data_IF_144031204853
#
_entry.id   IF_144031204853
#
_cell.length_a   1.000
_cell.length_b   1.000
_cell.length_c   1.000
_cell.angle_alpha   90.00
_cell.angle_beta   90.00
_cell.angle_gamma   90.00
#
_symmetry.space_group_name_H-M   'P 1'
#
loop_
_entity.id
_entity.type
_entity.pdbx_description
1 polymer ?
#
# COMPACT_ATOMS: atom_id res chain seq x y z
N UNK A 1 0.21 15.21 -26.75
CA UNK A 1 0.53 15.16 -25.52
C UNK A 1 -0.08 13.96 -25.23
N UNK A 2 1.03 13.54 -24.61
CA UNK A 2 1.30 11.92 -23.86
C UNK A 2 0.03 12.19 -22.54
N UNK A 3 -0.51 10.86 -22.42
CA UNK A 3 -1.58 11.11 -21.68
C UNK A 3 -1.20 11.27 -20.05
N UNK A 4 -0.32 10.13 -19.65
CA UNK A 4 1.26 10.26 -18.81
C UNK A 4 1.44 11.63 -17.67
N UNK A 5 0.98 12.49 -18.62
CA UNK A 5 1.87 14.01 -18.33
C UNK A 5 0.87 14.96 -17.68
N UNK A 6 -0.61 14.87 -18.07
CA UNK A 6 -1.97 15.33 -18.00
C UNK A 6 -2.61 15.50 -16.55
N UNK A 7 -2.95 16.53 -16.32
CA UNK A 7 -3.47 16.60 -14.94
C UNK A 7 -4.76 15.89 -14.43
N UNK A 8 -5.22 14.94 -13.62
CA UNK A 8 -6.36 14.73 -13.26
C UNK A 8 -6.88 14.86 -11.89
N UNK A 9 -8.55 14.97 -11.75
CA UNK A 9 -9.06 15.60 -10.30
C UNK A 9 -8.97 14.27 -9.71
N UNK A 10 -8.42 14.00 -8.73
CA UNK A 10 -9.01 12.45 -8.02
C UNK A 10 -9.90 13.12 -6.58
N UNK A 11 -10.83 13.03 -6.59
CA UNK A 11 -11.41 13.23 -4.79
C UNK A 11 -11.65 14.85 -5.50
N UNK A 12 -11.78 15.51 -4.15
CA UNK A 12 -11.40 16.97 -3.94
C UNK A 12 -9.88 17.76 -4.64
N UNK A 13 -8.94 16.69 -4.96
CA UNK A 13 -7.54 17.46 -4.99
C UNK A 13 -7.55 17.17 -6.74
N UNK A 14 -6.48 18.17 -7.00
CA UNK A 14 -5.99 17.94 -8.96
C UNK A 14 -4.70 17.68 -8.43
N UNK A 15 -4.40 17.09 -9.29
CA UNK A 15 -2.68 15.84 -9.59
C UNK A 15 -2.29 16.75 -11.04
N UNK A 16 -0.91 16.92 -10.54
CA UNK A 16 -0.45 17.59 -12.07
C UNK A 16 0.06 17.01 -13.05
N UNK A 17 -0.02 15.60 -13.40
CA UNK A 17 0.21 14.20 -13.76
C UNK A 17 -0.60 13.29 -13.30
N UNK A 18 0.14 12.33 -14.04
CA UNK A 18 -0.80 10.63 -13.85
C UNK A 18 0.26 9.39 -13.32
N UNK A 19 1.26 10.38 -13.12
CA UNK A 19 3.04 8.95 -12.10
C UNK A 19 1.91 9.02 -10.88
N UNK A 20 1.98 8.20 -10.45
CA UNK A 20 1.82 7.79 -8.96
C UNK A 20 3.10 6.54 -8.33
N UNK A 21 3.92 7.82 -7.43
CA UNK A 21 4.79 6.47 -6.35
C UNK A 21 3.69 5.78 -5.86
N UNK A 22 3.77 4.64 -5.98
CA UNK A 22 3.42 3.36 -5.51
C UNK A 22 3.91 3.27 -4.00
N UNK A 23 3.20 2.39 -3.07
CA UNK A 23 3.78 2.34 -1.58
C UNK A 23 4.84 1.24 -1.90
N UNK A 24 6.18 1.68 -1.25
CA UNK A 24 6.92 0.84 -0.96
C UNK A 24 7.46 0.85 0.43
N UNK A 25 7.49 -0.29 1.45
CA UNK A 25 8.06 -0.08 2.38
C UNK A 25 9.57 0.30 2.62
N UNK A 26 10.10 1.00 3.21
CA UNK A 26 11.13 1.52 3.68
C UNK A 26 12.32 1.38 4.53
N UNK A 27 11.25 0.86 5.96
CA UNK A 27 11.57 0.78 7.17
C UNK A 27 12.90 1.41 7.48
N UNK A 28 12.49 2.60 7.72
CA UNK A 28 13.49 3.73 8.41
C UNK A 28 12.82 4.47 9.83
N UNK A 29 12.06 4.16 9.95
CA UNK A 29 10.98 4.55 11.11
C UNK A 29 12.18 4.59 12.43
N UNK A 30 11.73 5.48 12.73
CA UNK A 30 12.96 5.48 14.39
C UNK A 30 12.29 4.84 15.54
N UNK A 31 12.75 5.11 16.47
CA UNK A 31 12.12 4.05 18.29
C UNK A 31 10.83 4.68 18.34
N UNK A 32 9.65 3.66 18.21
CA UNK A 32 8.35 4.43 18.53
C UNK A 32 7.51 4.31 17.10
N UNK A 33 8.10 3.51 15.92
CA UNK A 33 7.88 3.56 15.08
C UNK A 33 7.47 4.74 14.64
N UNK A 34 8.39 5.83 14.17
CA UNK A 34 8.04 7.12 14.45
C UNK A 34 8.92 7.60 13.11
N UNK A 35 8.00 8.27 12.18
CA UNK A 35 8.51 8.86 11.23
C UNK A 35 9.32 10.30 11.28
N UNK A 36 10.29 10.71 10.54
CA UNK A 36 11.29 11.72 10.82
C UNK A 36 11.82 12.78 9.40
N UNK A 37 12.73 13.43 9.74
CA UNK A 37 13.20 14.44 9.25
C UNK A 37 13.70 14.00 7.92
N UNK A 38 14.66 12.43 8.35
CA UNK A 38 15.04 11.61 6.94
C UNK A 38 14.05 11.19 5.61
N UNK A 39 12.87 10.59 6.72
CA UNK A 39 11.37 10.74 6.13
C UNK A 39 10.76 12.14 5.27
N UNK A 40 10.72 12.29 6.05
CA UNK A 40 10.21 13.97 5.01
C UNK A 40 11.26 14.20 4.10
N UNK A 41 12.43 14.13 3.81
CA UNK A 41 13.24 14.46 3.26
C UNK A 41 13.23 13.84 1.95
N UNK A 42 12.75 12.50 2.08
CA UNK A 42 12.95 11.18 0.94
C UNK A 42 11.82 11.67 0.37
N UNK A 43 10.34 11.79 1.01
CA UNK A 43 8.91 11.91 -0.19
C UNK A 43 8.81 13.46 -0.39
N UNK A 44 9.51 14.04 0.22
CA UNK A 44 9.59 15.81 -0.41
C UNK A 44 10.33 15.89 -1.95
N UNK A 45 11.82 14.99 -2.33
CA UNK A 45 12.26 14.82 -3.46
C UNK A 45 11.39 14.31 -4.60
N UNK A 46 10.46 13.34 -3.86
CA UNK A 46 9.90 13.00 -5.51
C UNK A 46 8.59 13.78 -5.37
N UNK A 47 8.28 14.68 -4.85
CA UNK A 47 6.91 15.70 -4.65
C UNK A 47 6.55 15.97 -6.14
N UNK A 48 7.14 15.79 -7.23
CA UNK A 48 7.24 15.87 -8.62
C UNK A 48 5.85 14.87 -8.64
N UNK A 49 5.82 13.86 -8.60
CA UNK A 49 5.07 12.85 -8.93
C UNK A 49 3.49 13.52 -8.83
N UNK A 50 2.93 12.85 -9.11
CA UNK A 50 1.27 13.00 -9.13
C UNK A 50 0.62 12.87 -8.07
N UNK A 51 0.91 11.92 -7.72
CA UNK A 51 0.38 11.32 -6.12
C UNK A 51 1.77 10.57 -5.56
N UNK A 52 1.42 10.92 -4.15
CA UNK A 52 2.91 9.36 -3.48
C UNK A 52 1.91 8.94 -2.69
N UNK A 53 1.68 7.94 -2.64
CA UNK A 53 1.81 6.84 -1.59
C UNK A 53 2.36 6.34 -0.85
N UNK A 54 2.62 6.54 0.47
CA UNK A 54 3.31 6.13 1.39
C UNK A 54 3.48 4.72 1.47
N UNK A 55 5.11 4.35 2.27
CA UNK A 55 5.67 2.95 2.68
C UNK A 55 3.90 2.47 3.55
N UNK A 56 3.34 1.63 3.74
CA UNK A 56 2.57 1.09 4.96
C UNK A 56 2.86 1.49 6.23
N UNK A 57 1.92 2.57 6.70
CA UNK A 57 2.28 2.95 8.47
C UNK A 57 1.02 1.86 9.20
N UNK A 58 1.53 1.36 9.86
CA UNK A 58 0.67 0.21 11.02
C UNK A 58 -0.68 0.98 11.97
N UNK A 59 -1.70 1.09 11.83
CA UNK A 59 -2.59 1.27 12.16
C UNK A 59 -3.04 1.34 13.97
N UNK A 60 -2.36 0.21 14.29
CA UNK A 60 -1.69 -0.36 15.93
C UNK A 60 -0.70 -0.93 15.85
N UNK A 61 -0.34 -1.12 17.19
CA UNK A 61 0.60 -2.54 17.57
C UNK A 61 0.99 -3.83 16.87
N UNK A 62 -0.72 -4.11 17.08
CA UNK A 62 -0.80 -5.63 16.47
C UNK A 62 -0.98 -5.55 15.01
N UNK A 63 -0.75 -4.56 14.24
CA UNK A 63 -0.92 -4.23 12.82
C UNK A 63 0.15 -4.52 12.43
N UNK A 64 1.89 -4.32 13.28
CA UNK A 64 2.74 -4.31 12.77
C UNK A 64 3.58 -5.68 12.69
N UNK A 65 4.20 -5.99 11.48
CA UNK A 65 4.85 -7.21 11.02
C UNK A 65 6.21 -7.31 10.64
N UNK A 66 6.85 -5.69 10.44
CA UNK A 66 8.27 -5.89 10.38
C UNK A 66 8.66 -4.17 11.49
N UNK A 67 9.91 -5.11 11.73
CA UNK A 67 10.80 -3.60 11.95
C UNK A 67 11.35 -2.28 11.50
N UNK A 68 11.13 -1.38 12.19
CA UNK A 68 11.69 0.04 11.61
C UNK A 68 10.08 0.75 10.54
N UNK A 69 9.29 -0.19 10.76
CA UNK A 69 7.83 0.70 9.64
C UNK A 69 7.37 1.08 10.80
N UNK A 70 7.21 2.89 9.80
CA UNK A 70 6.13 3.76 10.79
C UNK A 70 4.86 3.15 11.12
N UNK A 71 4.47 3.55 12.11
CA UNK A 71 2.88 3.89 13.21
C UNK A 71 1.87 5.22 12.27
N UNK A 72 0.96 5.13 12.78
CA UNK A 72 -0.26 6.22 12.80
C UNK A 72 -1.23 6.35 13.62
N UNK A 73 -0.56 5.89 14.56
CA UNK A 73 -1.45 5.55 16.04
C UNK A 73 -1.50 6.46 17.46
N UNK A 74 -0.48 6.90 17.40
CA UNK A 74 -0.03 7.47 18.68
C UNK A 74 0.51 8.90 17.78
N UNK A 75 0.53 10.58 18.74
CA UNK A 75 0.40 11.24 18.72
C UNK A 75 1.76 11.82 18.10
N UNK A 76 2.97 11.23 18.81
CA UNK A 76 4.52 10.88 18.54
C UNK A 76 4.59 10.85 16.77
N UNK A 77 3.63 9.96 16.26
CA UNK A 77 3.81 9.24 14.94
C UNK A 77 3.01 10.48 13.89
N UNK A 78 1.60 11.22 14.47
CA UNK A 78 1.14 12.25 13.95
C UNK A 78 2.07 13.34 13.84
N UNK A 79 2.63 13.81 14.55
CA UNK A 79 3.86 14.86 14.49
C UNK A 79 5.09 14.35 13.86
N UNK A 80 5.21 13.44 13.90
CA UNK A 80 6.63 12.96 12.73
C UNK A 80 6.27 12.79 11.55
N UNK A 81 4.55 12.07 11.42
CA UNK A 81 4.14 12.41 9.54
C UNK A 81 4.05 14.29 9.44
N UNK A 82 3.63 14.72 10.39
CA UNK A 82 3.13 16.38 9.87
C UNK A 82 4.53 16.97 9.50
N UNK A 83 5.84 16.61 9.45
CA UNK A 83 6.80 16.83 8.76
C UNK A 83 7.05 16.50 7.40
N UNK A 84 6.66 15.41 7.31
CA UNK A 84 6.86 14.66 5.92
C UNK A 84 5.50 15.39 4.93
N UNK A 85 4.14 15.32 5.20
CA UNK A 85 3.09 16.64 4.72
C UNK A 85 3.73 17.45 4.67
N UNK A 86 3.74 18.71 5.58
CA UNK A 86 4.39 19.87 5.00
C UNK A 86 5.80 19.92 3.94
N UNK A 87 6.91 19.08 4.29
CA UNK A 87 7.36 19.65 3.30
C UNK A 87 7.14 19.22 2.34
N UNK A 88 6.72 17.56 1.27
CA UNK A 88 5.71 17.52 0.41
C UNK A 88 5.01 18.45 -0.05
N UNK A 89 4.08 19.54 0.67
CA UNK A 89 3.10 20.08 0.23
C UNK A 89 4.28 21.53 0.06
N UNK A 90 4.76 21.93 0.85
CA UNK A 90 5.86 22.59 0.46
C UNK A 90 6.47 22.95 -1.00
N UNK A 91 6.32 21.56 -1.86
CA UNK A 91 7.30 21.50 -3.25
C UNK A 91 5.47 21.46 -4.00
N UNK A 92 4.47 21.70 -3.92
CA UNK A 92 3.14 21.04 -4.47
C UNK A 92 2.86 19.72 -4.22
N UNK A 93 3.68 19.10 -4.22
CA UNK A 93 2.93 17.50 -4.18
C UNK A 93 1.55 17.32 -3.48
N UNK A 94 1.33 16.03 -3.89
CA UNK A 94 0.29 14.89 -3.06
C UNK A 94 0.50 14.44 -2.71
N UNK A 95 0.42 14.03 -1.19
CA UNK A 95 0.34 12.66 -0.76
C UNK A 95 -0.47 12.05 0.40
N UNK A 96 -0.35 10.52 0.13
CA UNK A 96 -1.83 9.88 0.69
C UNK A 96 -0.59 8.79 1.87
N UNK A 97 -1.19 8.43 3.23
CA UNK A 97 -1.01 7.14 4.00
C UNK A 97 -1.17 6.29 3.69
N UNK A 98 -0.38 4.92 3.27
CA UNK A 98 -1.19 3.78 3.68
C UNK A 98 -1.51 3.51 4.77
N UNK A 99 -2.95 2.88 5.16
CA UNK A 99 -3.26 2.24 6.06
C UNK A 99 -2.66 0.77 6.16
N UNK A 100 -1.99 -0.35 7.01
CA UNK A 100 -1.66 -1.02 7.02
C UNK A 100 -1.60 -2.13 8.08
N UNK A 101 -1.98 -3.00 8.08
CA UNK A 101 -2.14 -4.13 9.40
C UNK A 101 -2.06 -5.50 8.48
N UNK A 102 -0.81 -5.64 8.94
CA UNK A 102 -0.28 -6.84 8.10
C UNK A 102 -0.42 -8.65 8.82
N UNK A 103 -1.96 -8.68 9.49
CA UNK A 103 -2.16 -9.73 9.87
C UNK A 103 -1.61 -10.70 10.21
N UNK A 104 -1.04 -11.80 9.51
CA UNK A 104 -0.50 -13.70 10.31
C UNK A 104 0.99 -13.23 9.53
N UNK A 105 1.23 -12.17 8.89
CA UNK A 105 3.04 -12.25 8.81
C UNK A 105 3.45 -10.93 9.69
N UNK A 106 3.32 -11.39 10.54
CA UNK A 106 4.32 -11.39 11.80
C UNK A 106 4.89 -12.12 12.65
N UNK A 107 5.41 -12.00 13.77
CA UNK A 107 6.22 -12.09 14.42
C UNK A 107 5.69 -11.98 16.20
N UNK A 108 5.71 -12.68 17.29
CA UNK A 108 5.71 -12.51 18.97
C UNK A 108 6.20 -11.43 19.36
N UNK A 109 7.58 -11.13 18.91
CA UNK A 109 8.26 -10.57 19.37
C UNK A 109 7.87 -8.98 18.60
N UNK A 110 7.14 -8.88 17.74
CA UNK A 110 6.55 -7.38 17.74
C UNK A 110 5.48 -7.08 18.11
N UNK A 111 4.56 -8.17 18.99
CA UNK A 111 3.60 -8.03 19.54
C UNK A 111 3.43 -7.35 20.69
N UNK A 112 2.67 -6.77 21.83
CA UNK A 112 2.49 -6.01 22.90
C UNK A 112 2.47 -7.66 24.03
N UNK A 113 3.29 -7.80 24.71
CA UNK A 113 3.49 -8.87 25.66
C UNK A 113 3.88 -10.29 25.38
N UNK A 114 4.50 -10.61 23.90
CA UNK A 114 4.52 -11.63 23.42
C UNK A 114 3.22 -12.06 22.47
N UNK A 115 2.30 -11.79 23.00
CA UNK A 115 1.07 -12.33 21.99
C UNK A 115 1.42 -12.87 20.72
N UNK A 116 0.37 -13.99 19.98
CA UNK A 116 0.12 -14.26 18.80
C UNK A 116 -0.54 -13.03 18.05
N UNK A 117 0.04 -12.89 16.86
CA UNK A 117 -0.42 -11.74 15.70
C UNK A 117 -2.06 -12.74 15.13
N UNK A 118 -2.48 -11.65 14.71
CA UNK A 118 -3.77 -12.11 14.27
C UNK A 118 -4.13 -12.79 12.47
N UNK A 119 -5.22 -13.15 12.36
CA UNK A 119 -5.73 -13.61 11.04
C UNK A 119 -6.99 -13.92 10.92
N UNK A 120 -7.57 -14.24 9.75
CA UNK A 120 -8.79 -15.00 9.38
C UNK A 120 -8.98 -16.37 10.37
N UNK A 121 -8.14 -16.97 10.24
CA UNK A 121 -7.83 -18.60 10.73
C UNK A 121 -6.40 -18.22 11.43
N UNK A 122 -6.83 -19.13 12.25
CA UNK A 122 -5.02 -19.74 13.26
C UNK A 122 -4.07 -20.64 11.99
N UNK A 123 -3.66 -20.28 10.59
CA UNK A 123 -3.37 -20.94 9.59
C UNK A 123 -1.96 -20.28 9.97
N UNK A 124 -0.94 -20.92 9.93
CA UNK A 124 0.34 -19.87 9.63
C UNK A 124 0.72 -19.77 8.70
N UNK A 125 1.42 -18.84 7.64
CA UNK A 125 1.93 -18.75 6.69
C UNK A 125 3.47 -19.17 6.21
N UNK A 126 3.68 -20.75 6.09
CA UNK A 126 4.54 -21.76 6.36
C UNK A 126 5.73 -21.40 5.87
N UNK A 127 6.09 -20.66 4.42
CA UNK A 127 7.23 -20.07 3.78
C UNK A 127 7.37 -18.49 3.96
N UNK A 128 7.00 -18.18 5.00
CA UNK A 128 6.65 -17.14 4.87
C UNK A 128 7.56 -16.04 6.01
N UNK A 129 8.69 -15.07 6.37
CA UNK A 129 8.83 -14.80 6.89
C UNK A 129 9.06 -13.08 7.54
N UNK A 130 9.37 -12.49 8.33
CA UNK A 130 9.21 -11.02 8.79
C UNK A 130 10.62 -10.42 9.19
N UNK A 131 10.91 -9.18 9.59
CA UNK A 131 11.78 -8.69 9.58
C UNK A 131 11.70 -8.49 11.31
N UNK A 132 11.96 -9.10 12.08
CA UNK A 132 11.53 -9.15 13.40
C UNK A 132 12.83 -9.62 14.16
N UNK A 133 12.82 -9.52 16.00
CA UNK A 133 13.59 -10.05 16.64
C UNK A 133 13.89 -11.59 16.60
N UNK A 134 14.86 -12.02 16.97
CA UNK A 134 14.97 -13.71 16.83
C UNK A 134 15.12 -14.08 18.57
N UNK A 135 15.06 -15.15 18.75
CA UNK A 135 15.27 -16.00 20.45
C UNK A 135 16.38 -14.77 20.83
N UNK A 136 17.39 -14.54 20.46
CA UNK A 136 18.19 -13.78 21.16
C UNK A 136 18.37 -12.76 21.04
N UNK A 137 17.30 -11.83 20.45
CA UNK A 137 16.96 -10.55 20.57
C UNK A 137 17.17 -9.66 19.41
N UNK A 138 18.20 -9.99 18.79
CA UNK A 138 18.96 -10.09 16.95
C UNK A 138 17.84 -9.69 16.05
N UNK A 139 17.93 -8.28 15.58
CA UNK A 139 17.25 -8.04 14.11
C UNK A 139 17.50 -9.43 13.30
N UNK A 140 16.61 -9.44 12.73
CA UNK A 140 16.57 -10.41 11.41
C UNK A 140 15.50 -11.06 10.98
N UNK A 141 15.69 -11.45 9.61
CA UNK A 141 14.59 -12.57 9.21
C UNK A 141 14.37 -13.96 9.91
N UNK A 142 12.78 -13.40 10.48
CA UNK A 142 12.34 -14.46 11.47
C UNK A 142 11.07 -15.74 10.92
N UNK A 143 11.25 -16.42 10.81
CA UNK A 143 9.36 -17.21 10.45
C UNK A 143 8.77 -16.82 11.44
N UNK A 144 7.32 -16.23 10.37
CA UNK A 144 6.43 -15.59 11.11
C UNK A 144 5.93 -16.58 12.15
N UNK A 145 4.96 -15.99 12.84
CA UNK A 145 4.41 -17.00 14.29
C UNK A 145 2.89 -17.61 13.88
N UNK A 146 2.45 -18.46 14.31
CA UNK A 146 1.18 -19.01 14.55
C UNK A 146 0.29 -18.23 14.95
N UNK A 147 -0.38 -17.63 14.00
CA UNK A 147 -1.49 -16.49 14.07
C UNK A 147 -2.72 -17.11 15.30
N UNK A 148 -3.61 -16.30 15.69
CA UNK A 148 -4.47 -16.54 16.24
C UNK A 148 -5.91 -16.16 15.00
N UNK A 149 -6.60 -16.91 15.09
CA UNK A 149 -8.28 -16.56 14.42
C UNK A 149 -8.48 -15.31 15.22
N UNK A 150 -9.10 -14.10 14.21
CA UNK A 150 -9.88 -13.12 15.12
C UNK A 150 -11.14 -13.65 15.43
N UNK A 151 -11.86 -13.06 16.84
CA UNK A 151 -12.89 -13.20 17.10
C UNK A 151 -14.19 -11.69 16.22
N UNK A 152 -15.40 -12.29 15.98
CA UNK A 152 -16.28 -11.33 15.94
C UNK A 152 -15.77 -9.28 16.42
N UNK A 153 -15.92 -9.69 17.97
CA UNK A 153 -15.21 -8.54 18.79
C UNK A 153 -14.00 -7.67 18.25
N UNK A 154 -12.76 -8.76 18.22
CA UNK A 154 -11.64 -8.32 17.22
C UNK A 154 -11.32 -7.90 16.15
N UNK A 155 -12.39 -8.28 15.37
CA UNK A 155 -13.00 -7.56 14.13
C UNK A 155 -13.18 -6.35 14.04
N UNK A 156 -14.11 -5.92 15.03
CA UNK A 156 -14.95 -4.27 15.42
C UNK A 156 -14.06 -3.78 15.81
N UNK A 157 -12.68 -4.23 16.71
CA UNK A 157 -12.01 -3.31 17.29
C UNK A 157 -10.78 -3.00 16.23
N UNK A 158 -10.40 -3.55 15.10
CA UNK A 158 -9.63 -3.06 13.93
C UNK A 158 -10.19 -2.94 12.78
N UNK A 159 -11.49 -2.80 13.11
CA UNK A 159 -12.15 -1.72 12.43
C UNK A 159 -12.25 -0.33 12.69
N UNK A 160 -12.16 -0.40 14.11
CA UNK A 160 -11.79 1.29 15.11
C UNK A 160 -10.63 1.31 14.71
N UNK A 161 -9.60 0.55 14.74
CA UNK A 161 -8.04 0.99 14.45
C UNK A 161 -7.66 1.94 13.24
N UNK A 162 -8.56 1.23 12.12
CA UNK A 162 -8.38 1.71 10.90
C UNK A 162 -8.97 3.49 11.02
N UNK A 163 -10.32 3.76 11.32
CA UNK A 163 -10.85 4.67 11.53
C UNK A 163 -9.85 5.72 12.51
N UNK A 164 -9.15 5.03 13.33
CA UNK A 164 -8.54 6.23 14.63
C UNK A 164 -7.20 6.98 13.61
N UNK A 165 -6.89 5.70 13.03
CA UNK A 165 -5.47 5.69 12.23
C UNK A 165 -5.65 6.98 10.75
N UNK A 166 -7.02 7.02 10.11
CA UNK A 166 -7.34 7.65 9.15
C UNK A 166 -7.82 9.13 9.82
N UNK A 167 -8.22 9.49 10.57
CA UNK A 167 -8.15 11.02 11.67
C UNK A 167 -6.73 11.12 12.09
N UNK A 168 -6.21 10.07 12.41
CA UNK A 168 -4.48 10.41 12.70
C UNK A 168 -3.84 10.64 11.44
N UNK A 169 -4.09 10.01 10.36
CA UNK A 169 -3.59 10.91 9.16
C UNK A 169 -3.91 12.03 8.57
N UNK A 170 -4.96 12.70 9.19
CA UNK A 170 -5.72 13.68 7.98
C UNK A 170 -5.21 14.53 9.29
N UNK A 171 -5.18 14.42 10.38
CA UNK A 171 -4.33 15.47 11.57
C UNK A 171 -3.42 15.98 11.26
N UNK A 172 -2.34 14.48 10.77
CA UNK A 172 -0.83 14.88 10.24
C UNK A 172 -0.86 15.59 8.63
N UNK A 173 -1.78 15.77 8.51
CA UNK A 173 -1.97 16.54 7.17
C UNK A 173 -1.98 15.46 5.79
N UNK A 174 -1.98 15.07 5.56
CA UNK A 174 -2.18 14.48 4.22
C UNK A 174 -3.81 14.76 3.55
N UNK A 175 -3.30 14.31 2.17
CA UNK A 175 -4.03 14.61 1.36
C UNK A 175 -5.39 13.72 1.54
N UNK A 176 -4.99 12.39 1.56
CA UNK A 176 -6.04 11.59 1.44
C UNK A 176 -5.28 9.73 2.43
N UNK A 177 -6.02 8.97 2.61
CA UNK A 177 -5.87 7.64 2.86
C UNK A 177 -5.44 6.20 1.85
N UNK A 178 -4.90 5.53 2.13
CA UNK A 178 -5.08 4.36 1.15
C UNK A 178 -5.05 3.28 1.89
N UNK A 179 -6.02 2.70 2.24
CA UNK A 179 -6.59 1.12 2.79
C UNK A 179 -5.90 0.40 2.01
N UNK A 180 -4.69 -0.73 2.78
CA UNK A 180 -4.05 -1.89 2.53
C UNK A 180 -5.05 -2.74 2.30
N UNK A 181 -5.06 -3.46 1.33
CA UNK A 181 -6.59 -4.51 1.56
C UNK A 181 -5.57 -5.89 0.30
N UNK A 182 -4.36 -5.82 -0.06
CA UNK A 182 -3.61 -6.07 -0.90
C UNK A 182 -2.35 -7.27 -0.56
N UNK A 183 -1.44 -7.68 -1.25
CA UNK A 183 -0.42 -8.40 -1.21
C UNK A 183 0.01 -9.40 0.58
N UNK A 184 -1.42 -9.96 0.38
CA UNK A 184 -1.31 -11.43 1.40
C UNK A 184 -1.96 -10.61 2.87
N UNK A 185 -1.75 -9.55 3.50
CA UNK A 185 -2.10 -8.89 4.35
C UNK A 185 -3.31 -9.28 5.09
N UNK A 186 -3.91 -8.39 6.32
CA UNK A 186 -5.29 -9.02 7.11
C UNK A 186 -6.53 -8.81 5.90
N UNK A 187 -6.43 -8.11 5.61
CA UNK A 187 -8.05 -7.79 4.77
C UNK A 187 -8.03 -9.03 3.71
N UNK A 188 -6.74 -9.42 2.89
CA UNK A 188 -6.86 -10.00 1.89
C UNK A 188 -7.08 -11.69 2.43
N UNK A 189 -6.33 -11.62 3.57
CA UNK A 189 -6.66 -12.54 4.41
C UNK A 189 -7.79 -13.31 4.56
N UNK A 190 -8.71 -12.15 4.76
CA UNK A 190 -10.32 -12.86 4.56
C UNK A 190 -11.06 -12.78 2.99
N UNK A 191 -10.65 -11.98 2.28
CA UNK A 191 -10.95 -12.27 1.04
C UNK A 191 -10.49 -13.76 0.20
N UNK A 192 -9.24 -13.95 0.69
CA UNK A 192 -8.95 -15.49 -0.14
C UNK A 192 -9.66 -16.77 0.67
N UNK A 193 -10.41 -16.90 -0.49
CA UNK A 193 -11.66 -18.13 0.38
C UNK A 193 -10.57 -19.44 0.28
N UNK A 194 -9.40 -19.75 -0.20
CA UNK A 194 -8.27 -20.94 0.07
C UNK A 194 -7.82 -21.03 1.43
N UNK A 195 -7.92 -19.68 2.08
CA UNK A 195 -7.23 -19.43 3.21
C UNK A 195 -8.38 -19.33 4.41
N UNK A 196 -9.51 -18.25 4.33
CA UNK A 196 -10.83 -17.74 5.21
C UNK A 196 -11.48 -19.32 5.27
N UNK A 197 -11.12 -20.14 5.96
CA UNK A 197 -11.86 -21.25 6.08
C UNK A 197 -13.06 -20.70 7.61
N UNK A 198 -13.40 -19.74 8.15
CA UNK A 198 -14.34 -19.54 9.04
C UNK A 198 -15.82 -20.16 8.55
N UNK A 199 -16.56 -20.18 9.36
CA UNK A 199 -17.96 -20.62 8.86
C UNK A 199 -19.15 -19.39 9.62
N UNK A 200 -18.31 -18.46 10.03
CA UNK A 200 -19.57 -17.27 10.41
C UNK A 200 -19.44 -15.94 9.11
N UNK A 201 -20.00 -15.18 9.68
CA UNK A 201 -20.48 -14.38 8.77
C UNK A 201 -19.48 -13.37 7.89
N UNK A 202 -18.22 -13.22 8.42
CA UNK A 202 -17.10 -12.99 7.56
C UNK A 202 -16.24 -14.52 7.15
N UNK A 203 -16.68 -15.81 7.20
CA UNK A 203 -16.72 -16.77 6.48
C UNK A 203 -15.83 -16.73 4.95
N UNK A 204 -14.95 -17.69 4.23
CA UNK A 204 -14.83 -17.56 3.33
C UNK A 204 -15.61 -18.94 1.96
N UNK A 205 -17.07 -18.73 2.45
CA UNK A 205 -17.77 -19.82 1.90
C UNK A 205 -18.65 -19.04 0.79
N UNK A 206 -18.98 -17.76 0.93
CA UNK A 206 -19.99 -16.84 0.03
C UNK A 206 -18.55 -15.51 -0.25
N UNK A 207 -18.89 -15.37 -1.45
CA UNK A 207 -18.04 -13.84 -2.22
C UNK A 207 -18.55 -12.42 -1.34
N UNK A 208 -19.77 -12.41 -0.55
CA UNK A 208 -20.42 -11.52 0.15
C UNK A 208 -19.71 -11.41 1.18
N UNK A 209 -19.39 -12.50 2.49
CA UNK A 209 -18.79 -13.06 3.37
C UNK A 209 -17.17 -12.81 3.37
N UNK A 210 -16.55 -13.28 2.77
CA UNK A 210 -15.27 -13.33 1.69
C UNK A 210 -14.76 -11.27 1.80
N UNK A 211 -15.25 -10.74 1.53
CA UNK A 211 -15.33 -8.78 1.02
C UNK A 211 -15.67 -8.22 2.10
N UNK A 212 -16.61 -9.30 3.48
CA UNK A 212 -17.61 -8.18 3.85
C UNK A 212 -16.44 -7.19 5.17
N UNK A 213 -15.59 -7.71 5.33
CA UNK A 213 -14.48 -7.31 6.32
C UNK A 213 -13.56 -6.09 5.51
N UNK A 214 -13.47 -6.05 4.70
CA UNK A 214 -13.02 -5.19 3.92
C UNK A 214 -14.11 -4.17 3.78
N UNK A 215 -14.95 -4.39 3.15
CA UNK A 215 -15.91 -3.02 2.77
C UNK A 215 -16.60 -2.45 4.45
N UNK A 216 -16.59 -3.03 5.37
CA UNK A 216 -16.80 -2.85 6.74
C UNK A 216 -15.70 -1.91 7.29
N UNK A 217 -14.13 -1.92 6.70
CA UNK A 217 -13.70 -0.78 7.08
C UNK A 217 -13.67 0.12 6.17
N UNK A 218 -13.74 -0.26 4.98
CA UNK A 218 -13.79 1.26 3.57
C UNK A 218 -15.08 1.87 4.18
N UNK A 219 -16.15 1.52 4.56
CA UNK A 219 -17.19 2.23 4.66
C UNK A 219 -16.80 2.93 5.94
N UNK A 220 -16.40 2.85 7.38
CA UNK A 220 -16.05 2.92 8.28
C UNK A 220 -15.35 4.08 8.47
N UNK A 221 -13.68 4.27 7.95
CA UNK A 221 -12.74 5.32 7.48
C UNK A 221 -13.67 5.91 6.54
N UNK A 222 -14.15 6.17 4.92
CA UNK A 222 -15.20 6.90 4.43
C UNK A 222 -16.00 7.50 5.17
N UNK A 223 -16.55 7.11 5.96
CA UNK A 223 -17.53 7.82 6.83
C UNK A 223 -16.99 8.54 7.85
N UNK A 224 -15.73 8.61 8.61
CA UNK A 224 -14.96 9.18 9.71
C UNK A 224 -14.53 10.37 8.67
N UNK A 225 -13.60 10.02 7.53
CA UNK A 225 -13.14 11.13 6.70
C UNK A 225 -13.62 11.78 5.71
N UNK A 226 -14.19 11.13 4.67
CA UNK A 226 -14.89 11.08 3.80
C UNK A 226 -14.49 10.44 2.85
N UNK A 227 -15.34 9.64 1.65
CA UNK A 227 -15.01 8.73 0.61
C UNK A 227 -14.08 9.71 -0.23
N UNK A 228 -14.21 10.38 -0.82
CA UNK A 228 -13.31 11.48 -1.38
C UNK A 228 -11.52 11.45 -1.19
N UNK A 229 -11.93 10.97 0.26
CA UNK A 229 -10.57 10.97 0.82
C UNK A 229 -9.87 9.66 0.88
N UNK A 230 -10.93 8.26 0.78
CA UNK A 230 -10.34 7.33 0.78
C UNK A 230 -10.19 6.66 -0.40
N UNK A 231 -8.99 5.84 -1.10
CA UNK A 231 -8.62 4.98 -1.54
C UNK A 231 -8.67 3.80 -1.01
N UNK A 232 -8.43 2.47 -1.83
CA UNK A 232 -7.91 1.38 -1.69
C UNK A 232 -7.54 0.54 -2.70
N UNK A 233 -6.09 -0.43 -1.77
CA UNK A 233 -5.33 -1.44 -2.42
C UNK A 233 -5.79 -2.29 -2.56
N UNK A 234 -5.75 -3.37 -3.96
CA UNK A 234 -6.32 -4.37 -4.23
C UNK A 234 -5.05 -5.70 -4.62
N UNK A 235 -5.27 -6.29 -4.74
CA UNK A 235 -4.10 -7.54 -5.50
C UNK A 235 -4.84 -8.81 -5.97
N UNK A 236 -5.51 -8.92 -7.17
CA UNK A 236 -6.12 -9.70 -7.49
C UNK A 236 -5.48 -10.77 -7.89
N UNK A 237 -5.74 -11.93 -7.72
CA UNK A 237 -4.80 -13.36 -8.09
C UNK A 237 -3.87 -13.69 -7.31
N UNK A 238 -3.26 -12.25 -6.41
CA UNK A 238 -2.38 -12.65 -5.55
C UNK A 238 -1.84 -13.51 -4.85
N UNK A 239 -0.07 -13.76 -4.70
CA UNK A 239 -0.14 -15.34 -4.07
C UNK A 239 1.12 -15.32 -2.92
N UNK A 240 1.37 -13.73 -2.91
CA UNK A 240 2.44 -13.68 -1.63
C UNK A 240 1.84 -14.21 -0.60
N UNK A 241 2.84 -14.78 0.33
CA UNK A 241 2.72 -15.03 1.75
C UNK A 241 1.33 -16.25 1.85
N UNK A 242 1.62 -17.35 1.21
CA UNK A 242 0.78 -18.60 1.32
C UNK A 242 -0.96 -17.65 0.76
N UNK A 243 -0.81 -16.99 0.08
CA UNK A 243 -1.95 -16.80 -0.14
C UNK A 243 -2.57 -18.03 -1.91
N UNK A 244 -3.26 -18.98 -1.95
CA UNK A 244 -3.60 -19.42 -2.57
C UNK A 244 -4.98 -19.09 -3.66
N UNK A 245 -4.95 -20.37 -4.75
CA UNK A 245 -6.25 -19.85 -5.71
C UNK A 245 -7.09 -20.59 -4.74
N UNK A 246 -8.23 -20.06 -5.35
CA UNK A 246 -9.68 -20.27 -4.44
C UNK A 246 -10.95 -20.79 -6.00
N UNK A 247 -11.84 -21.41 -5.17
CA UNK A 247 -12.98 -21.44 -6.78
C UNK A 247 -13.89 -19.84 -6.02
N UNK A 248 -14.25 -19.63 -7.46
CA UNK A 248 -14.96 -18.29 -7.71
C UNK A 248 -13.97 -17.07 -7.29
N UNK A 249 -12.79 -17.00 -7.16
CA UNK A 249 -11.48 -16.18 -6.84
C UNK A 249 -12.01 -14.51 -8.40
N UNK A 250 -12.49 -14.90 -9.35
CA UNK A 250 -13.06 -13.92 -10.36
C UNK A 250 -14.04 -13.28 -9.84
N UNK A 251 -15.16 -13.84 -9.52
CA UNK A 251 -16.68 -13.48 -9.44
C UNK A 251 -16.08 -12.87 -7.59
N UNK A 252 -15.08 -13.07 -7.05
CA UNK A 252 -15.18 -12.64 -5.73
C UNK A 252 -14.66 -11.00 -6.03
N UNK A 253 -13.54 -10.64 -6.58
CA UNK A 253 -12.79 -9.75 -7.09
C UNK A 253 -14.00 -8.94 -7.66
N UNK A 254 -14.98 -9.60 -8.82
CA UNK A 254 -15.54 -8.35 -9.55
C UNK A 254 -17.03 -8.03 -8.63
N UNK A 255 -17.13 -9.16 -7.67
CA UNK A 255 -18.08 -8.58 -6.68
C UNK A 255 -17.75 -7.30 -5.65
N UNK A 256 -16.80 -7.11 -5.62
CA UNK A 256 -15.62 -6.28 -4.60
C UNK A 256 -15.85 -4.92 -5.59
N UNK A 257 -15.39 -5.01 -7.06
CA UNK A 257 -15.50 -3.61 -7.65
C UNK A 257 -17.00 -3.39 -7.42
N UNK A 258 -18.12 -4.31 -7.85
CA UNK A 258 -19.45 -3.72 -7.63
C UNK A 258 -19.88 -2.98 -6.41
N UNK A 259 -19.33 -3.27 -5.59
CA UNK A 259 -19.34 -2.48 -3.97
C UNK A 259 -18.66 -1.86 -4.12
N UNK A 260 -17.36 -1.81 -4.44
CA UNK A 260 -16.69 -0.42 -4.28
C UNK A 260 -17.21 0.93 -5.33
N UNK A 261 -17.75 0.55 -6.81
CA UNK A 261 -18.33 1.41 -7.19
C UNK A 261 -19.14 2.24 -6.79
N UNK A 262 -19.88 1.80 -5.88
CA UNK A 262 -21.32 2.61 -5.39
C UNK A 262 -20.97 3.25 -4.00
N UNK A 263 -19.65 3.28 -4.01
CA UNK A 263 -18.86 3.92 -2.68
C UNK A 263 -18.35 5.61 -2.37
N UNK A 264 -18.03 5.71 -4.03
CA UNK A 264 -17.57 7.16 -4.91
C UNK A 264 -16.52 7.32 -3.79
N UNK A 265 -15.38 6.13 -3.85
CA UNK A 265 -13.87 6.26 -3.08
C UNK A 265 -12.87 7.23 -4.18
N UNK A 266 -12.08 8.09 -3.51
CA UNK A 266 -10.84 8.43 -4.00
C UNK A 266 -10.44 7.94 -5.58
N UNK A 267 -10.03 6.81 -4.91
CA UNK A 267 -9.70 5.50 -6.11
C UNK A 267 -9.76 4.41 -5.49
N UNK A 268 -9.34 3.38 -6.63
CA UNK A 268 -8.90 1.64 -6.10
C UNK A 268 -7.99 1.88 -7.03
N UNK A 269 -6.93 1.17 -6.03
CA UNK A 269 -5.57 0.58 -6.73
C UNK A 269 -5.21 -0.86 -7.00
N UNK A 270 -5.26 -1.27 -8.06
CA UNK A 270 -4.86 -2.82 -8.41
C UNK A 270 -3.27 -2.63 -8.24
N UNK A 271 -2.86 -3.86 -7.43
CA UNK A 271 -1.76 -4.74 -7.47
C UNK A 271 -1.30 -5.57 -8.35
N UNK A 272 -0.50 -5.40 -9.47
CA UNK A 272 -0.03 -6.95 -10.24
C UNK A 272 1.24 -7.20 -9.34
N UNK A 273 1.37 -8.69 -9.12
CA UNK A 273 2.15 -9.28 -8.39
C UNK A 273 3.44 -9.73 -9.51
N UNK A 274 3.28 -9.54 -10.47
CA UNK A 274 4.45 -10.05 -11.29
C UNK A 274 5.65 -9.31 -11.22
N UNK A 275 6.10 -8.12 -10.86
CA UNK A 275 7.37 -8.10 -10.24
C UNK A 275 7.76 -8.56 -9.08
N UNK A 276 7.08 -8.87 -8.41
CA UNK A 276 7.44 -9.91 -6.98
C UNK A 276 7.80 -11.27 -7.12
N UNK A 277 7.67 -11.71 -8.71
CA UNK A 277 7.83 -12.91 -9.09
C UNK A 277 6.61 -13.97 -8.58
N UNK A 278 5.39 -13.30 -8.54
CA UNK A 278 4.27 -14.04 -8.77
C UNK A 278 3.63 -14.32 -9.39
N UNK A 279 2.44 -15.14 -9.73
CA UNK A 279 1.30 -15.19 -10.50
C UNK A 279 0.60 -13.20 -11.02
N UNK A 280 1.14 -13.27 -11.96
CA UNK A 280 0.59 -11.85 -12.72
C UNK A 280 -1.02 -11.90 -12.85
N UNK A 281 -1.92 -10.70 -13.01
CA UNK A 281 -3.50 -10.75 -12.96
C UNK A 281 -3.35 -10.84 -14.65
N UNK A 282 -4.84 -11.98 -14.16
CA UNK A 282 -4.92 -12.70 -15.94
C UNK A 282 -5.10 -11.83 -17.23
N UNK A 283 -4.76 -12.16 -18.55
CA UNK A 283 -5.11 -11.67 -19.48
C UNK A 283 -6.27 -11.14 -19.64
N UNK A 284 -6.95 -10.08 -19.65
CA UNK A 284 -8.44 -9.13 -20.11
C UNK A 284 -8.87 -9.31 -18.60
N UNK A 285 -8.44 -9.46 -17.23
CA UNK A 285 -9.53 -9.65 -15.85
C UNK A 285 -9.40 -8.08 -15.71
N UNK A 286 -8.55 -7.07 -16.11
CA UNK A 286 -8.05 -5.61 -15.55
C UNK A 286 -9.20 -4.88 -16.84
N UNK A 287 -9.81 -5.36 -17.94
CA UNK A 287 -10.73 -4.89 -18.80
C UNK A 287 -12.15 -5.26 -18.48
N UNK A 288 -12.48 -6.17 -17.89
CA UNK A 288 -13.71 -6.92 -16.66
C UNK A 288 -13.60 -5.96 -15.56
N UNK A 289 -12.51 -6.01 -14.68
CA UNK A 289 -12.60 -5.14 -13.46
C UNK A 289 -12.96 -3.95 -13.67
N UNK A 290 -12.30 -3.11 -15.08
CA UNK A 290 -12.59 -1.85 -15.13
C UNK A 290 -14.13 -1.79 -15.96
N UNK A 291 -14.71 -2.68 -16.65
CA UNK A 291 -16.38 -2.70 -16.79
C UNK A 291 -17.37 -2.70 -15.84
N UNK A 292 -16.73 -3.06 -14.41
CA UNK A 292 -18.08 -3.07 -13.42
C UNK A 292 -17.60 -1.53 -12.75
N UNK A 293 -16.01 -1.21 -12.74
CA UNK A 293 -15.39 -0.05 -11.87
C UNK A 293 -15.50 0.91 -12.22
N UNK A 294 -16.41 1.90 -12.40
CA UNK A 294 -16.09 3.09 -13.43
C UNK A 294 -15.46 4.37 -12.39
N UNK A 295 -15.50 4.32 -11.43
CA UNK A 295 -14.62 5.10 -10.43
C UNK A 295 -12.75 5.19 -10.84
N UNK A 296 -12.23 6.22 -10.62
CA UNK A 296 -10.80 6.00 -10.62
C UNK A 296 -9.66 5.31 -10.70
N UNK A 297 -9.31 4.68 -11.70
CA UNK A 297 -8.13 3.21 -11.09
C UNK A 297 -6.53 3.31 -11.55
N UNK A 298 -6.27 3.35 -10.23
CA UNK A 298 -4.55 3.11 -10.77
C UNK A 298 -4.27 1.38 -10.58
N UNK A 299 -3.05 1.58 -11.42
CA UNK A 299 -2.75 0.57 -11.75
C UNK A 299 -0.93 0.10 -11.62
N UNK A 300 -0.28 -0.82 -10.88
CA UNK A 300 0.80 -0.60 -10.81
C UNK A 300 1.31 -2.44 -10.77
N UNK A 301 2.32 -2.38 -11.44
CA UNK A 301 3.15 -3.81 -11.87
C UNK A 301 3.77 -3.70 -13.13
N UNK A 302 4.81 -3.51 -13.06
CA UNK A 302 5.75 -3.85 -13.84
C UNK A 302 6.15 -2.55 -14.86
N UNK A 303 5.45 -1.31 -14.88
CA UNK A 303 5.03 -0.22 -16.25
C UNK A 303 6.39 0.33 -16.51
N UNK A 304 6.46 0.47 -17.60
CA UNK A 304 7.06 1.54 -17.98
C UNK A 304 6.56 2.71 -18.66
N UNK A 305 7.40 3.54 -19.32
CA UNK A 305 6.61 5.11 -20.00
C UNK A 305 5.94 4.65 -21.24
N UNK A 306 6.14 3.45 -21.93
CA UNK A 306 5.37 3.35 -23.20
C UNK A 306 4.10 2.27 -22.65
N UNK A 307 4.17 1.58 -21.66
CA UNK A 307 3.29 0.60 -21.24
C UNK A 307 2.02 1.51 -20.92
N UNK A 308 2.49 2.35 -19.88
CA UNK A 308 1.98 3.27 -19.01
C UNK A 308 1.15 4.19 -19.76
N UNK A 309 1.64 4.77 -21.00
CA UNK A 309 0.72 5.77 -21.57
C UNK A 309 -0.05 4.95 -23.03
N UNK A 310 0.02 3.52 -22.80
CA UNK A 310 -0.69 3.01 -23.70
C UNK A 310 -2.19 2.32 -22.88
N UNK A 311 -1.98 1.97 -21.44
CA UNK A 311 -3.15 1.76 -20.72
C UNK A 311 -4.11 2.92 -20.05
N UNK A 312 -3.32 4.05 -20.25
CA UNK A 312 -3.74 5.45 -20.25
C UNK A 312 -4.74 5.80 -21.36
N UNK A 313 -4.20 5.23 -22.71
CA UNK A 313 -5.03 5.75 -23.81
C UNK A 313 -5.92 5.05 -23.85
N UNK A 314 -5.89 3.44 -23.72
CA UNK A 314 -6.78 2.37 -23.31
C UNK A 314 -8.05 2.51 -22.46
N UNK A 315 -7.72 3.20 -21.78
CA UNK A 315 -8.48 3.64 -20.58
C UNK A 315 -8.54 2.59 -20.05
N UNK A 316 -7.75 1.51 -19.97
CA UNK A 316 -8.12 0.07 -18.87
C UNK A 316 -7.41 0.99 -17.18
N UNK A 317 -6.74 1.98 -17.47
CA UNK A 317 -6.33 2.67 -15.98
C UNK A 317 -6.76 4.17 -16.12
N UNK A 318 -6.67 4.91 -15.17
CA UNK A 318 -6.72 6.55 -15.24
C UNK A 318 -5.46 7.22 -14.60
N UNK A 319 -4.33 6.56 -13.51
CA UNK A 319 -3.51 6.08 -12.84
C UNK A 319 -2.27 5.49 -12.96
N UNK A 320 -1.10 5.71 -13.13
CA UNK A 320 0.03 4.38 -13.15
C UNK A 320 0.66 4.32 -12.02
N UNK A 321 0.64 3.36 -11.21
CA UNK A 321 1.92 3.32 -10.31
C UNK A 321 2.86 3.00 -10.47
N UNK A 322 4.15 3.70 -9.87
CA UNK A 322 5.97 3.32 -10.35
C UNK A 322 6.48 2.82 -8.95
N UNK A 323 6.92 1.59 -8.75
CA UNK A 323 7.65 1.76 -7.31
C UNK A 323 9.00 1.83 -7.77
N UNK A 324 9.67 0.46 -7.94
CA UNK A 324 10.93 0.17 -7.96
C UNK A 324 11.71 1.50 -8.71
N UNK A 325 11.79 1.91 -9.83
CA UNK A 325 11.96 3.37 -10.51
C UNK A 325 12.09 4.41 -9.39
N UNK A 326 11.14 4.94 -8.39
CA UNK A 326 11.37 5.53 -7.76
C UNK A 326 12.17 5.20 -6.32
N UNK A 327 12.70 4.53 -6.24
CA UNK A 327 13.62 4.42 -5.28
C UNK A 327 14.55 4.77 -5.42
N UNK A 328 15.22 4.94 -6.95
CA UNK A 328 16.47 5.89 -7.69
C UNK A 328 16.74 6.86 -8.31
N UNK A 329 15.24 7.26 -8.43
CA UNK A 329 15.23 8.34 -8.98
C UNK A 329 13.90 9.00 -8.77
N UNK A 330 14.20 10.32 -7.78
CA UNK A 330 13.37 11.23 -6.95
C UNK A 330 12.62 11.74 -8.20
N UNK A 331 13.33 11.99 -9.25
CA UNK A 331 12.64 13.36 -10.49
C UNK A 331 12.30 12.13 -11.66
N UNK A 332 11.58 11.44 -11.43
CA UNK A 332 11.27 10.22 -12.24
C UNK A 332 10.18 10.73 -13.02
N UNK A 333 8.97 11.60 -13.04
CA UNK A 333 8.21 12.34 -13.54
C UNK A 333 9.16 13.12 -14.66
N UNK A 334 10.33 13.80 -14.68
CA UNK A 334 11.00 14.69 -15.59
C UNK A 334 11.82 13.98 -16.07
N UNK A 335 12.35 12.51 -15.40
CA UNK A 335 12.98 11.83 -16.68
C UNK A 335 12.19 10.81 -17.48
N UNK A 336 11.42 10.37 -17.16
CA UNK A 336 9.99 10.08 -18.11
C UNK A 336 9.87 11.06 -19.13
N UNK A 337 9.53 12.15 -18.95
CA UNK A 337 8.92 13.10 -19.50
C UNK A 337 10.09 13.71 -20.39
N UNK A 338 11.57 13.84 -20.55
CA UNK A 338 12.47 14.10 -21.09
C UNK A 338 13.53 13.17 -21.75
N UNK A 339 12.68 11.62 -21.81
CA UNK A 339 13.30 10.47 -22.15
C UNK A 339 14.64 10.41 -21.83
N UNK A 340 15.02 10.82 -20.10
CA UNK A 340 16.41 10.87 -19.36
C UNK A 340 16.43 9.50 -18.89
N UNK A 341 17.61 9.01 -18.74
CA UNK A 341 18.20 7.33 -18.24
C UNK A 341 17.54 7.62 -17.14
N UNK A 342 17.72 6.47 -17.07
CA UNK A 342 16.98 5.59 -14.87
C UNK A 342 18.38 5.13 -14.42
N UNK A 343 18.20 5.52 -13.19
CA UNK A 343 19.15 5.28 -12.73
C UNK A 343 18.53 4.01 -11.90
N UNK A 344 19.33 2.52 -12.06
CA UNK A 344 19.13 1.22 -11.31
C UNK A 344 19.17 1.29 -9.83
N UNK A 345 18.14 1.07 -8.87
CA UNK A 345 18.11 0.81 -7.46
C UNK A 345 19.14 -0.44 -6.93
N UNK A 346 19.88 -0.11 -5.79
CA UNK A 346 20.90 -0.88 -5.09
C UNK A 346 19.96 -1.68 -4.31
N UNK A 347 19.57 -2.97 -4.52
CA UNK A 347 18.61 -3.66 -3.77
C UNK A 347 19.15 -3.64 -2.09
N UNK A 348 20.38 -4.08 -2.15
CA UNK A 348 21.14 -3.70 -0.46
C UNK A 348 20.29 -2.79 0.08
N UNK A 349 19.90 -1.67 -0.38
CA UNK A 349 19.33 -0.42 0.86
C UNK A 349 18.23 0.16 0.45
N UNK A 350 17.55 -1.56 0.45
CA UNK A 350 15.98 -0.93 0.41
C UNK A 350 15.42 -1.13 1.29
N UNK A 351 15.68 -1.81 2.55
CA UNK A 351 15.04 -1.58 3.97
C UNK A 351 16.26 -1.23 4.54
N UNK A 352 16.29 -0.31 5.99
CA UNK A 352 16.60 0.18 6.87
C UNK A 352 17.69 1.11 6.61
N UNK A 353 18.68 1.27 7.21
CA UNK A 353 19.93 2.38 7.13
C UNK A 353 19.53 3.95 7.51
N UNK A 354 20.35 4.60 6.76
CA UNK A 354 19.87 5.92 7.25
C UNK A 354 19.57 6.47 5.67
N UNK A 355 20.89 7.85 5.20
CA UNK A 355 20.36 8.25 3.92
C UNK A 355 20.94 7.52 3.30
N UNK A 356 21.65 6.43 2.86
CA UNK A 356 22.38 5.59 1.90
C UNK A 356 21.52 4.87 0.90
N UNK A 357 20.95 5.22 0.00
CA UNK A 357 19.36 4.19 -1.04
C UNK A 357 18.81 4.81 -1.13
N UNK A 358 18.16 6.23 0.17
CA UNK A 358 17.21 7.04 0.40
C UNK A 358 16.77 8.04 -0.30
N UNK A 359 18.07 8.76 0.39
CA UNK A 359 17.99 10.24 0.08
C UNK A 359 19.07 10.34 -0.61
N UNK A 360 20.42 9.93 -1.04
CA UNK A 360 21.18 10.19 -1.43
C UNK A 360 21.17 10.17 -3.07
N UNK A 361 20.35 9.59 -3.54
CA UNK A 361 19.95 9.32 -5.10
C UNK A 361 20.02 10.59 -5.44
N UNK A 362 20.75 10.93 -6.51
CA UNK A 362 20.90 12.38 -7.13
C UNK A 362 19.75 12.55 -8.26
N UNK A 363 19.86 13.94 -8.13
CA UNK A 363 18.30 13.93 -9.61
C UNK A 363 19.37 14.52 -10.65
N UNK A 364 18.83 14.12 -12.26
CA UNK A 364 19.10 14.04 -13.00
C UNK A 364 20.34 15.14 -13.66
N UNK A 365 21.33 15.34 -13.62
CA UNK A 365 22.22 16.71 -14.34
C UNK A 365 22.76 15.76 -15.49
N UNK A 366 23.06 16.89 -16.86
CA UNK A 366 23.22 16.50 -18.00
C UNK A 366 24.85 16.64 -17.96
N UNK A 367 25.47 16.59 -16.54
CA UNK A 367 27.01 17.05 -16.63
C UNK A 367 27.57 15.11 -16.04
N UNK A 368 26.33 14.45 -15.87
CA UNK A 368 27.37 13.25 -15.26
C UNK A 368 27.28 12.08 -16.81
N UNK A 369 26.22 12.79 -17.66
CA UNK A 369 26.56 11.88 -18.49
C UNK A 369 27.92 11.66 -19.33
N UNK A 370 28.75 12.53 -18.97
CA UNK A 370 29.80 12.73 -19.73
C UNK A 370 31.24 11.85 -18.54
N UNK A 371 31.01 11.24 -18.45
CA UNK A 371 32.19 10.97 -17.17
C UNK A 371 31.96 9.09 -17.47
#
# INVERSE_FOLDING_TARGET
MEKLFTPLKVGNITLNNRVVMAPMTRSRARKGDIADELTAEYYAQRASAGLIVTEGAQISVQGQGYLFTPGIYSQEQVKGWSLTTQAVHEKGGKIFLQLWHVGRISHTSLQNNGVAPVSSVAVKAENSHCYALDQNGNPGQVPVSIPQALTIDGIKAIINDYVMAAENAIEAGFDCVEIHAANGYLLEQFINGGLNTRNDEYGGESHSNRIRFTLEVTDAVSKAIGSDKTGIRLAPFGRLFDMHAFEGEEQTWLQLADELNTRSLAYVHLSDQQTLGQQAIPDGFIQKFRAVYQGILIIAGGFDKQLAEKYLQDGCADLIGFGRPYISNPDLVERMKNDWPLTEPDRATFYGGTEVGYTDYPFYSAQLDNQ
#
